data_IF_391822646708
#
_entry.id   IF_391822646708
#
_cell.length_a   1.000
_cell.length_b   1.000
_cell.length_c   1.000
_cell.angle_alpha   90.00
_cell.angle_beta   90.00
_cell.angle_gamma   90.00
#
_symmetry.space_group_name_H-M   'P 1'
#
loop_
_entity.id
_entity.type
_entity.pdbx_description
1 polymer ?
#
# COMPACT_ATOMS: atom_id res chain seq x y z
N UNK A 1 42.87 -12.61 7.16
CA UNK A 1 41.86 -12.20 6.02
C UNK A 1 40.75 -11.99 6.88
N UNK A 2 40.73 -10.09 7.79
CA UNK A 2 40.38 -9.62 7.90
C UNK A 2 39.06 -9.40 7.50
N UNK A 3 37.71 -10.04 8.46
CA UNK A 3 36.21 -10.20 8.11
C UNK A 3 35.97 -8.51 8.57
N UNK A 4 35.64 -7.69 7.97
CA UNK A 4 35.65 -6.25 8.12
C UNK A 4 34.07 -6.05 8.86
N UNK A 5 33.75 -5.96 9.99
CA UNK A 5 32.73 -5.75 10.79
C UNK A 5 32.74 -4.34 10.17
N UNK A 6 31.51 -4.06 9.34
CA UNK A 6 30.96 -2.87 9.01
C UNK A 6 30.25 -2.23 10.10
N UNK A 7 30.90 -1.30 11.05
CA UNK A 7 30.15 -0.41 12.21
C UNK A 7 28.74 0.03 12.04
N UNK A 8 27.46 -0.83 11.27
CA UNK A 8 26.62 -0.31 10.78
C UNK A 8 25.49 0.06 11.81
N UNK A 9 26.21 -0.60 13.04
CA UNK A 9 24.98 -0.54 14.20
C UNK A 9 24.43 1.06 15.33
N UNK A 10 25.33 2.12 14.59
CA UNK A 10 25.01 3.39 14.98
C UNK A 10 23.70 4.10 14.60
N UNK A 11 23.98 4.44 13.64
CA UNK A 11 23.21 5.13 12.20
C UNK A 11 21.65 4.85 12.13
N UNK A 12 21.86 3.39 12.17
CA UNK A 12 20.82 2.28 11.53
C UNK A 12 19.83 2.16 12.65
N UNK A 13 20.15 2.11 13.57
CA UNK A 13 19.47 2.00 14.83
C UNK A 13 18.57 3.38 15.45
N UNK A 14 19.50 4.49 15.24
CA UNK A 14 18.70 5.80 16.06
C UNK A 14 17.48 5.82 14.67
N UNK A 15 17.28 5.71 13.36
CA UNK A 15 16.25 5.77 12.45
C UNK A 15 15.25 4.51 12.50
N UNK A 16 16.15 3.71 12.70
CA UNK A 16 14.45 2.23 13.50
C UNK A 16 14.59 2.85 14.75
N UNK A 17 15.02 2.86 15.67
CA UNK A 17 14.27 3.79 17.10
C UNK A 17 12.90 5.00 16.90
N UNK A 18 13.92 5.80 16.41
CA UNK A 18 13.14 7.23 15.63
C UNK A 18 11.69 6.63 15.35
N UNK A 19 11.36 5.72 14.01
CA UNK A 19 10.25 5.19 13.53
C UNK A 19 9.44 4.37 14.27
N UNK A 20 10.02 4.38 15.75
CA UNK A 20 9.34 3.04 16.39
C UNK A 20 9.32 1.50 15.81
N UNK A 21 10.06 1.09 15.15
CA UNK A 21 10.46 -0.23 14.43
C UNK A 21 11.88 -0.79 15.39
N UNK A 22 11.88 -0.15 16.86
CA UNK A 22 13.23 -1.10 17.40
C UNK A 22 12.49 -0.61 18.95
N UNK A 23 12.50 -1.42 20.17
CA UNK A 23 12.43 -0.99 21.19
C UNK A 23 13.63 -0.94 22.33
N UNK A 24 13.13 -0.19 22.94
CA UNK A 24 14.03 0.62 23.74
C UNK A 24 13.55 -0.30 25.49
N UNK A 25 13.48 -1.62 25.55
CA UNK A 25 13.84 -1.89 26.49
C UNK A 25 12.07 -2.56 26.63
N UNK A 26 12.08 -3.27 28.08
CA UNK A 26 10.83 -3.45 28.53
C UNK A 26 9.82 -2.71 28.90
N UNK A 27 9.14 -2.10 27.77
CA UNK A 27 7.74 -1.68 27.80
C UNK A 27 7.32 -0.82 26.88
N UNK A 28 5.84 -1.87 26.50
CA UNK A 28 5.06 -0.60 26.01
C UNK A 28 5.35 -0.81 24.49
N UNK A 29 4.46 -1.94 23.88
CA UNK A 29 3.81 -2.06 22.36
C UNK A 29 2.80 -0.86 22.04
N UNK A 30 3.25 0.23 21.40
CA UNK A 30 3.09 1.42 21.36
C UNK A 30 2.68 1.28 19.56
N UNK A 31 1.64 1.91 19.30
CA UNK A 31 2.03 2.07 17.67
C UNK A 31 3.40 2.95 16.79
N UNK A 32 3.69 2.29 15.84
CA UNK A 32 4.47 2.65 16.06
C UNK A 32 4.67 3.78 15.14
N UNK A 33 5.82 4.64 15.14
CA UNK A 33 5.50 5.77 14.49
C UNK A 33 5.35 6.43 12.78
N UNK A 34 5.75 4.94 12.20
CA UNK A 34 6.13 4.94 10.52
C UNK A 34 4.69 4.85 10.38
N UNK A 35 3.73 4.19 10.87
CA UNK A 35 2.20 4.25 10.79
C UNK A 35 1.34 5.35 10.33
N UNK A 36 1.85 6.40 11.22
CA UNK A 36 1.42 7.56 10.83
C UNK A 36 2.07 8.39 9.70
N UNK A 37 3.24 8.57 9.54
CA UNK A 37 4.23 8.58 9.12
C UNK A 37 3.61 8.30 7.30
N UNK A 38 3.42 6.71 7.01
CA UNK A 38 2.95 6.46 6.02
C UNK A 38 1.44 6.78 5.82
N UNK A 39 0.49 7.20 6.77
CA UNK A 39 -0.89 7.55 6.62
C UNK A 39 -0.76 9.26 5.95
N UNK A 40 0.35 9.54 6.64
CA UNK A 40 -0.03 11.33 5.84
C UNK A 40 0.99 11.69 5.00
N UNK A 41 1.65 10.53 4.50
CA UNK A 41 2.23 10.57 3.08
C UNK A 41 1.22 10.16 1.86
N UNK A 42 0.61 9.13 2.45
CA UNK A 42 -0.39 8.42 1.21
C UNK A 42 -1.81 9.51 1.41
N UNK A 43 -2.49 10.33 2.20
CA UNK A 43 -3.13 11.15 2.55
C UNK A 43 -2.56 12.66 1.59
N UNK A 44 -1.73 13.30 1.34
CA UNK A 44 -0.99 13.96 0.70
C UNK A 44 -0.81 13.72 -0.76
N UNK A 45 -0.46 12.32 -1.08
CA UNK A 45 -0.19 11.63 -2.28
C UNK A 45 -1.37 11.63 -3.37
N UNK A 46 -3.08 11.51 -2.22
CA UNK A 46 -4.54 11.44 -3.15
C UNK A 46 -4.36 12.60 -2.90
N UNK A 47 -4.13 13.70 -2.02
CA UNK A 47 -4.49 15.05 -2.42
C UNK A 47 -3.96 15.87 -4.04
N UNK A 48 -2.64 15.33 -3.69
CA UNK A 48 -1.76 15.98 -5.20
C UNK A 48 -2.33 14.96 -6.52
N UNK A 49 -2.77 13.94 -6.72
CA UNK A 49 -3.12 13.08 -7.72
C UNK A 49 -4.31 13.88 -8.06
N UNK A 50 -5.15 14.14 -7.04
CA UNK A 50 -6.45 14.68 -7.11
C UNK A 50 -6.57 16.14 -7.60
N UNK A 51 -5.50 16.54 -7.64
CA UNK A 51 -5.29 18.23 -7.94
C UNK A 51 -4.42 18.04 -9.33
N UNK A 52 -3.95 17.05 -10.06
CA UNK A 52 -3.71 16.92 -11.23
C UNK A 52 -4.64 16.54 -12.25
N UNK A 53 -5.36 15.45 -11.92
CA UNK A 53 -6.27 15.01 -12.52
C UNK A 53 -7.33 16.02 -13.31
N UNK A 54 -7.49 17.66 -12.92
CA UNK A 54 -8.01 18.14 -13.72
C UNK A 54 -7.25 18.83 -14.78
N UNK A 55 -5.68 18.12 -15.25
CA UNK A 55 -5.24 18.37 -16.37
C UNK A 55 -5.11 17.03 -17.50
N UNK A 56 -5.10 16.28 -17.16
CA UNK A 56 -5.42 15.55 -18.44
C UNK A 56 -6.47 14.33 -19.55
N UNK A 57 -6.37 14.38 -20.07
CA UNK A 57 -7.86 13.80 -20.58
C UNK A 57 -7.57 12.24 -20.85
N UNK A 58 -7.31 11.48 -20.14
CA UNK A 58 -6.57 10.20 -20.28
C UNK A 58 -7.93 9.52 -19.90
N UNK A 59 -8.57 8.80 -20.72
CA UNK A 59 -9.06 8.17 -20.59
C UNK A 59 -9.40 7.12 -19.78
N UNK A 60 -10.25 6.73 -18.52
CA UNK A 60 -9.95 6.48 -17.82
C UNK A 60 -10.57 4.72 -18.12
N UNK A 61 -8.70 4.47 -17.97
CA UNK A 61 -8.91 2.99 -18.38
C UNK A 61 -9.16 2.38 -16.57
N UNK A 62 -10.42 2.36 -16.07
CA UNK A 62 -10.40 1.78 -14.61
C UNK A 62 -9.41 0.70 -14.12
N UNK A 63 -8.48 1.05 -13.65
CA UNK A 63 -7.92 0.32 -12.68
C UNK A 63 -8.43 -0.40 -11.63
N UNK A 64 -7.73 -1.50 -11.68
CA UNK A 64 -8.51 -2.79 -10.68
C UNK A 64 -8.31 -2.35 -9.24
N UNK A 65 -7.68 -1.33 -9.13
CA UNK A 65 -8.04 -0.72 -7.40
C UNK A 65 -8.79 0.53 -7.44
N UNK A 66 -10.12 0.85 -8.38
CA UNK A 66 -10.90 2.17 -8.39
C UNK A 66 -11.79 1.33 -7.38
N UNK A 67 -12.06 1.84 -6.54
CA UNK A 67 -13.12 1.90 -5.96
C UNK A 67 -14.39 2.68 -6.32
N UNK A 68 -15.60 2.09 -6.24
CA UNK A 68 -16.85 2.47 -6.66
C UNK A 68 -16.98 4.71 -5.77
N UNK A 69 -16.79 4.07 -4.59
CA UNK A 69 -17.13 5.45 -4.00
C UNK A 69 -15.33 4.67 -3.03
N UNK A 70 -15.63 6.70 -2.50
CA UNK A 70 -14.38 6.83 -1.05
C UNK A 70 -14.75 6.34 -0.68
N UNK A 71 -14.33 5.25 0.57
CA UNK A 71 -13.92 4.73 2.20
C UNK A 71 -14.45 5.61 2.56
N UNK A 72 -15.40 5.24 4.16
CA UNK A 72 -15.84 6.05 5.42
C UNK A 72 -14.87 6.10 6.40
N UNK A 73 -13.19 4.99 5.85
CA UNK A 73 -12.68 5.31 7.29
C UNK A 73 -11.57 5.80 6.69
N UNK A 74 -10.91 6.47 7.34
CA UNK A 74 -9.37 7.39 7.12
C UNK A 74 -8.05 6.43 6.84
N UNK A 75 -7.38 6.95 5.79
CA UNK A 75 -6.06 6.28 5.79
C UNK A 75 -5.47 5.60 6.71
N UNK A 76 -5.48 6.42 7.89
CA UNK A 76 -4.79 6.29 9.31
C UNK A 76 -5.22 4.44 10.09
N UNK A 77 -7.08 5.17 10.18
CA UNK A 77 -7.81 4.01 10.80
C UNK A 77 -7.11 2.43 9.93
N UNK A 78 -7.32 2.94 8.60
CA UNK A 78 -7.69 1.68 7.78
C UNK A 78 -5.51 0.86 8.04
N UNK A 79 -4.63 1.88 7.91
CA UNK A 79 -3.38 1.08 8.33
C UNK A 79 -3.24 0.62 9.76
N UNK A 80 -3.76 1.22 10.57
CA UNK A 80 -3.66 0.92 11.83
C UNK A 80 -4.37 -0.57 12.23
N UNK A 81 -5.39 -0.63 11.51
CA UNK A 81 -5.77 -1.97 11.35
C UNK A 81 -4.86 -3.34 10.57
N UNK A 82 -4.46 -2.90 9.29
CA UNK A 82 -3.31 -3.51 8.72
C UNK A 82 -2.77 -4.28 10.03
N UNK A 83 -2.12 -3.35 10.48
CA UNK A 83 -0.45 -2.89 11.46
C UNK A 83 -1.05 -4.64 12.54
N UNK A 84 -2.04 -4.68 12.51
CA UNK A 84 -2.60 -5.93 14.01
C UNK A 84 -2.68 -7.02 13.49
N UNK A 85 -2.43 -7.42 11.67
CA UNK A 85 -2.10 -8.76 11.50
C UNK A 85 -2.99 -9.58 11.34
N UNK A 86 -3.90 -9.91 9.95
CA UNK A 86 -4.83 -10.84 9.78
C UNK A 86 -5.11 -11.77 8.56
N UNK A 87 -5.68 -12.69 8.35
CA UNK A 87 -5.94 -13.30 7.41
C UNK A 87 -6.53 -12.29 6.06
N UNK A 88 -6.76 -12.96 4.81
CA UNK A 88 -7.93 -12.29 3.70
C UNK A 88 -8.94 -12.20 3.98
N UNK A 89 -9.44 -13.28 4.56
CA UNK A 89 -10.84 -13.35 5.31
C UNK A 89 -11.36 -11.97 5.92
N UNK A 90 -10.68 -11.68 6.89
CA UNK A 90 -10.82 -10.17 7.91
C UNK A 90 -10.18 -9.17 6.92
N UNK A 91 -9.46 -9.35 6.45
CA UNK A 91 -9.15 -7.73 5.10
C UNK A 91 -10.35 -7.39 4.04
N UNK A 92 -11.07 -8.73 4.06
CA UNK A 92 -12.32 -8.44 2.54
C UNK A 92 -13.34 -7.97 3.86
N UNK A 93 -13.77 -8.44 4.83
CA UNK A 93 -14.46 -7.95 5.29
C UNK A 93 -14.44 -6.26 6.08
N UNK A 94 -13.01 -5.87 6.30
CA UNK A 94 -13.07 -4.52 7.04
C UNK A 94 -12.87 -4.15 5.92
N UNK A 95 -13.02 -4.50 4.41
CA UNK A 95 -12.55 -3.38 2.96
C UNK A 95 -13.95 -3.82 2.38
N UNK A 96 -14.98 -4.76 3.01
CA UNK A 96 -16.36 -4.51 2.09
C UNK A 96 -16.36 -5.22 1.29
N UNK A 97 -15.05 -6.42 0.69
CA UNK A 97 -15.78 -6.79 -0.39
C UNK A 97 -15.84 -8.32 -0.09
N UNK A 98 -15.65 -9.37 -0.65
CA UNK A 98 -15.78 -10.72 -1.04
C UNK A 98 -14.30 -11.22 -0.50
N UNK A 99 -14.19 -12.57 0.40
CA UNK A 99 -12.94 -13.27 0.30
C UNK A 99 -12.15 -13.12 -1.06
N UNK A 100 -12.82 -14.09 -1.58
CA UNK A 100 -12.86 -14.26 -3.48
C UNK A 100 -11.82 -13.02 -4.06
N UNK A 101 -12.95 -11.93 -3.90
CA UNK A 101 -12.43 -10.95 -4.71
C UNK A 101 -10.54 -10.28 -3.99
N UNK A 102 -10.69 -10.27 -2.77
CA UNK A 102 -9.62 -10.07 -2.22
C UNK A 102 -8.40 -10.47 -2.51
N UNK A 103 -8.63 -12.32 -2.98
CA UNK A 103 -7.86 -12.98 -3.27
C UNK A 103 -7.08 -13.14 -4.54
N UNK A 104 -8.38 -12.61 -5.51
CA UNK A 104 -8.36 -12.26 -7.06
C UNK A 104 -6.93 -10.87 -7.12
N UNK A 105 -7.60 -10.37 -6.06
CA UNK A 105 -6.98 -8.74 -6.30
C UNK A 105 -5.00 -8.83 -5.70
N UNK A 106 -4.81 -9.33 -4.70
CA UNK A 106 -4.12 -9.66 -4.24
C UNK A 106 -2.90 -10.38 -5.35
N UNK A 107 -3.97 -11.81 -6.26
CA UNK A 107 -2.94 -12.02 -7.00
C UNK A 107 -2.51 -11.36 -8.05
N UNK A 108 -3.31 -10.91 -8.50
CA UNK A 108 -3.00 -9.49 -9.80
C UNK A 108 -2.19 -8.45 -9.27
N UNK A 109 -2.05 -8.29 -8.25
CA UNK A 109 -1.50 -7.07 -7.54
C UNK A 109 0.36 -8.34 -7.40
N UNK A 110 0.35 -9.42 -7.07
CA UNK A 110 1.27 -10.20 -7.52
C UNK A 110 1.90 -10.47 -8.57
N UNK A 111 1.62 -10.70 -9.84
CA UNK A 111 1.49 -10.97 -11.20
C UNK A 111 2.41 -9.18 -11.69
N UNK A 112 1.83 -8.36 -11.35
CA UNK A 112 1.92 -6.79 -11.40
C UNK A 112 3.40 -6.93 -11.35
N UNK A 113 3.80 -7.16 -10.13
CA UNK A 113 5.08 -6.83 -9.66
C UNK A 113 5.97 -8.01 -9.94
N UNK A 114 5.88 -8.83 -11.01
CA UNK A 114 6.47 -9.53 -11.29
C UNK A 114 7.02 -11.11 -9.88
N UNK A 115 5.92 -11.11 -8.93
CA UNK A 115 6.51 -11.62 -7.54
C UNK A 115 7.88 -11.05 -7.11
N UNK A 116 8.46 -9.80 -7.67
CA UNK A 116 10.12 -9.02 -6.90
C UNK A 116 9.27 -8.42 -5.25
N UNK A 117 9.40 -9.31 -4.55
CA UNK A 117 9.11 -8.72 -3.26
C UNK A 117 10.16 -9.13 -2.33
N UNK A 118 11.31 -9.00 -3.31
CA UNK A 118 12.43 -8.86 -2.13
C UNK A 118 12.67 -7.27 -2.32
N UNK A 119 12.93 -6.96 -0.77
CA UNK A 119 13.90 -5.48 -0.57
C UNK A 119 15.14 -5.70 0.13
N UNK A 120 16.18 -5.31 -0.46
CA UNK A 120 17.28 -5.32 0.21
C UNK A 120 17.65 -4.00 1.75
N UNK A 121 18.50 -4.50 2.51
CA UNK A 121 18.87 -3.50 3.65
C UNK A 121 18.91 -2.12 3.06
N UNK A 122 19.66 -2.01 1.97
CA UNK A 122 19.82 -0.59 1.59
C UNK A 122 18.52 -0.05 1.10
N UNK A 123 18.12 -0.98 0.31
CA UNK A 123 16.69 -0.59 -0.33
C UNK A 123 15.75 0.43 0.76
N UNK A 124 15.61 -0.90 2.11
CA UNK A 124 14.89 -0.07 3.27
C UNK A 124 14.95 0.78 4.18
N UNK A 125 16.51 1.05 4.42
CA UNK A 125 17.03 2.36 5.11
C UNK A 125 16.81 3.21 4.35
N UNK A 126 16.85 3.18 3.15
CA UNK A 126 16.82 4.79 2.17
C UNK A 126 15.17 5.03 2.53
N UNK A 127 14.28 3.96 2.20
CA UNK A 127 12.74 4.37 2.61
C UNK A 127 12.69 4.83 4.03
N UNK A 128 13.36 4.21 4.67
CA UNK A 128 12.95 4.92 6.13
C UNK A 128 13.44 6.07 6.64
N UNK A 129 15.13 6.64 5.84
CA UNK A 129 15.32 7.66 5.84
C UNK A 129 14.58 9.49 5.57
N UNK A 130 13.65 8.80 4.13
CA UNK A 130 12.79 8.88 3.34
C UNK A 130 11.82 9.57 4.38
N UNK A 131 11.21 8.64 4.73
CA UNK A 131 9.94 8.76 5.57
C UNK A 131 10.01 9.47 6.97
N UNK A 132 11.41 9.43 7.64
CA UNK A 132 11.90 10.31 8.44
C UNK A 132 11.59 12.09 8.06
N UNK A 133 12.51 12.33 6.68
CA UNK A 133 12.35 13.46 6.47
C UNK A 133 11.19 14.15 5.78
N UNK A 134 10.79 13.84 5.34
CA UNK A 134 9.13 14.05 5.00
C UNK A 134 8.37 14.08 5.62
N UNK A 135 8.46 14.06 7.44
CA UNK A 135 7.91 15.02 8.42
C UNK A 135 7.81 16.27 8.29
N UNK A 136 8.94 16.81 7.65
CA UNK A 136 9.87 17.90 7.44
C UNK A 136 9.03 18.76 6.16
N UNK A 137 9.42 18.23 4.71
CA UNK A 137 9.43 19.03 3.93
C UNK A 137 8.59 17.89 2.88
N UNK A 138 6.90 18.51 2.34
CA UNK A 138 6.55 17.95 0.97
C UNK A 138 7.12 17.39 -0.29
N UNK A 139 7.46 16.10 -0.42
CA UNK A 139 7.99 15.37 -1.54
C UNK A 139 7.11 14.70 -2.39
N UNK A 140 7.51 14.82 -3.23
CA UNK A 140 6.57 14.35 -4.67
C UNK A 140 7.30 12.68 -4.36
N UNK A 141 6.15 11.80 -4.13
CA UNK A 141 6.14 9.97 -4.37
C UNK A 141 5.87 10.21 -5.91
N UNK A 142 7.47 9.72 -6.49
CA UNK A 142 8.07 9.20 -7.71
C UNK A 142 6.49 8.64 -8.22
N UNK A 143 6.24 8.13 -9.33
CA UNK A 143 5.35 7.37 -9.62
C UNK A 143 5.54 7.17 -11.25
N UNK A 144 5.80 5.95 -12.03
CA UNK A 144 4.61 4.84 -11.69
C UNK A 144 5.87 3.43 -11.28
N UNK A 145 5.14 2.75 -10.69
CA UNK A 145 5.40 1.05 -10.55
C UNK A 145 5.20 1.08 -12.64
N UNK A 146 5.95 1.09 -13.34
CA UNK A 146 5.48 0.01 -14.41
C UNK A 146 5.00 -1.14 -14.37
N UNK A 147 3.65 -1.59 -14.34
CA UNK A 147 2.86 -2.33 -14.44
C UNK A 147 3.05 -3.13 -15.89
N UNK A 148 3.67 -3.94 -15.92
CA UNK A 148 4.38 -4.50 -17.46
C UNK A 148 3.05 -4.51 -18.18
N UNK A 149 2.67 -4.15 -18.68
CA UNK A 149 1.52 -3.93 -19.71
C UNK A 149 0.94 -5.01 -20.38
N UNK A 150 -0.20 -5.46 -19.43
CA UNK A 150 -1.09 -6.93 -19.46
C UNK A 150 -1.47 -6.67 -21.15
N UNK A 151 -1.37 -6.94 -21.62
CA UNK A 151 -2.36 -6.65 -23.25
C UNK A 151 -3.40 -7.49 -23.25
N UNK A 152 -4.08 -6.62 -23.06
CA UNK A 152 -6.18 -7.09 -22.59
C UNK A 152 -6.28 -7.52 -23.97
N UNK A 153 -6.29 -8.98 -24.19
CA UNK A 153 -6.88 -9.24 -25.35
C UNK A 153 -7.68 -10.63 -24.58
N UNK A 154 -8.71 -10.05 -23.85
CA UNK A 154 -9.76 -10.99 -23.25
C UNK A 154 -11.10 -10.19 -24.27
N UNK A 155 -11.73 -11.23 -24.91
CA UNK A 155 -12.94 -11.24 -25.43
C UNK A 155 -13.68 -11.28 -24.86
N UNK A 156 -15.01 -10.27 -24.68
CA UNK A 156 -15.94 -10.71 -23.75
C UNK A 156 -17.01 -11.62 -24.65
N UNK A 157 -17.02 -12.79 -23.96
CA UNK A 157 -18.31 -13.74 -23.94
C UNK A 157 -19.24 -13.24 -23.08
N UNK A 158 -20.17 -12.65 -22.91
CA UNK A 158 -21.68 -12.49 -22.10
C UNK A 158 -21.96 -14.19 -21.64
N UNK A 159 -22.60 -14.82 -20.89
CA UNK A 159 -23.33 -15.34 -20.59
C UNK A 159 -23.70 -15.44 -19.27
N UNK A 160 -24.87 -15.27 -18.83
CA UNK A 160 -25.98 -16.06 -17.54
C UNK A 160 -26.72 -14.78 -17.34
N UNK A 161 -27.88 -15.11 -18.09
CA UNK A 161 -29.31 -14.13 -17.45
C UNK A 161 -30.09 -14.52 -16.40
N UNK A 162 -29.79 -13.53 -15.54
CA UNK A 162 -30.69 -13.57 -14.26
C UNK A 162 -32.29 -13.31 -14.67
N UNK A 163 -33.14 -13.99 -14.19
CA UNK A 163 -34.30 -14.18 -14.90
C UNK A 163 -35.03 -13.26 -13.69
N UNK A 164 -36.28 -12.51 -13.89
CA UNK A 164 -36.76 -11.56 -12.92
C UNK A 164 -38.18 -12.37 -12.06
N UNK A 165 -37.80 -11.80 -10.81
CA UNK A 165 -39.01 -12.61 -9.66
C UNK A 165 -40.40 -11.81 -9.94
N UNK A 166 -41.03 -12.29 -10.37
CA UNK A 166 -42.87 -11.88 -10.40
C UNK A 166 -43.64 -12.11 -8.33
N UNK A 167 -43.37 -11.10 -8.50
CA UNK A 167 -44.29 -11.07 -7.33
C UNK A 167 -45.88 -11.27 -7.66
N UNK A 168 -46.72 -12.39 -6.38
CA UNK A 168 -47.93 -12.68 -7.09
C UNK A 168 -48.67 -12.39 -5.00
#
# INVERSE_FOLDING_TARGET
>A
MGTLAIDMEGVDSDIYLALGLKELGKRAIGTPRILSLLSSLLEKSVQKNEMQSETVDIKDSVAIFHGLRAPTISIQQYIDRIFKFFNNAYYARVGGISTAELNRLEMKFLFSLDFRLQVSVNTFQRYCSQLQKESSEGHQIERPIRACGIKESWSSKSDTQCAPTIAR
#
